data_IF_329372963701
#
_entry.id   IF_329372963701
#
_cell.length_a   1.000
_cell.length_b   1.000
_cell.length_c   1.000
_cell.angle_alpha   90.00
_cell.angle_beta   90.00
_cell.angle_gamma   90.00
#
_symmetry.space_group_name_H-M   'P 1'
#
loop_
_entity.id
_entity.type
_entity.pdbx_description
1 polymer ?
#
# COMPACT_ATOMS: atom_id res chain seq x y z
N UNK A 1 20.26 3.42 0.09
CA UNK A 1 19.00 2.64 -0.34
C UNK A 1 18.42 3.23 -1.85
N UNK A 2 17.91 2.05 -2.39
CA UNK A 2 16.99 2.99 -3.59
C UNK A 2 15.26 2.88 -3.10
N UNK A 3 14.48 3.52 -3.50
CA UNK A 3 13.32 4.19 -2.88
C UNK A 3 12.44 2.85 -3.30
N UNK A 4 11.44 2.18 -2.55
CA UNK A 4 10.40 1.27 -3.00
C UNK A 4 9.62 1.71 -4.53
N UNK A 5 9.48 0.50 -5.73
CA UNK A 5 8.75 1.19 -6.67
C UNK A 5 7.71 0.37 -6.44
N UNK A 6 6.58 1.11 -7.67
CA UNK A 6 5.30 0.60 -8.10
C UNK A 6 5.30 -0.24 -9.44
N UNK A 7 5.19 -1.56 -8.92
CA UNK A 7 5.44 -2.82 -9.80
C UNK A 7 4.11 -3.18 -11.18
N UNK A 8 2.65 -2.84 -9.56
CA UNK A 8 1.39 -2.99 -10.87
C UNK A 8 0.86 -2.15 -10.04
N UNK A 9 -0.57 -1.67 -10.51
CA UNK A 9 -1.61 -0.39 -10.37
C UNK A 9 -2.73 -0.51 -11.44
N UNK A 10 -4.18 -0.47 -10.86
CA UNK A 10 -4.84 -0.61 -11.31
C UNK A 10 -6.34 -0.30 -10.56
N UNK A 11 -7.28 0.05 -10.85
CA UNK A 11 -8.79 -0.12 -10.55
C UNK A 11 -10.07 -1.02 -11.13
N UNK A 12 -10.60 -1.39 -10.51
CA UNK A 12 -12.35 -1.94 -10.83
C UNK A 12 -11.69 -3.24 -11.39
N UNK A 13 -11.75 -3.79 -12.19
CA UNK A 13 -11.08 -5.18 -12.79
C UNK A 13 -9.89 -5.50 -13.00
N UNK A 14 -9.19 -4.36 -13.11
CA UNK A 14 -8.13 -4.49 -13.27
C UNK A 14 -7.21 -5.37 -11.62
N UNK A 15 -7.35 -4.30 -10.54
CA UNK A 15 -6.93 -3.98 -9.52
C UNK A 15 -7.62 -5.59 -8.41
N UNK A 16 -9.07 -6.07 -8.68
CA UNK A 16 -9.20 -7.34 -8.77
C UNK A 16 -8.23 -8.05 -9.12
N UNK A 17 -7.92 -8.20 -10.96
CA UNK A 17 -6.84 -9.25 -11.19
C UNK A 17 -5.25 -9.54 -10.60
N UNK A 18 -5.11 -8.46 -9.89
CA UNK A 18 -3.80 -7.91 -8.96
C UNK A 18 -3.91 -8.64 -8.10
N UNK A 19 -5.50 -8.62 -7.20
CA UNK A 19 -5.25 -9.45 -5.85
C UNK A 19 -5.22 -10.88 -6.12
N UNK A 20 -5.70 -11.35 -7.16
CA UNK A 20 -5.67 -12.39 -7.33
C UNK A 20 -4.55 -13.25 -7.53
N UNK A 21 -4.02 -12.56 -8.43
CA UNK A 21 -2.39 -13.10 -8.70
C UNK A 21 -1.82 -12.76 -7.78
N UNK A 22 -2.02 -12.05 -7.08
CA UNK A 22 -1.05 -12.06 -5.21
C UNK A 22 -1.17 -12.71 -4.53
N UNK A 23 -2.68 -13.12 -4.39
CA UNK A 23 -3.24 -14.19 -4.07
C UNK A 23 -2.18 -15.85 -4.06
N UNK A 24 -2.95 -16.30 -5.79
CA UNK A 24 -1.99 -17.50 -6.22
C UNK A 24 -0.57 -17.31 -5.87
N UNK A 25 0.67 -16.10 -5.71
CA UNK A 25 1.58 -16.02 -5.26
C UNK A 25 1.90 -16.03 -3.65
N UNK A 26 0.85 -16.02 -2.85
CA UNK A 26 0.88 -15.94 -1.84
C UNK A 26 1.38 -14.47 -1.10
N UNK A 27 1.46 -13.71 -2.13
CA UNK A 27 1.82 -12.19 -1.48
C UNK A 27 1.11 -11.39 -0.56
N UNK A 28 1.61 -10.87 0.90
CA UNK A 28 0.55 -11.02 1.59
C UNK A 28 -0.36 -9.48 1.08
N UNK A 29 -1.13 -9.19 1.52
CA UNK A 29 -2.35 -8.14 0.89
C UNK A 29 -2.49 -7.35 2.26
N UNK A 30 -2.72 -6.14 2.23
CA UNK A 30 -3.15 -4.88 3.42
C UNK A 30 -3.74 -4.19 2.72
N UNK A 31 -4.68 -3.75 3.32
CA UNK A 31 -6.05 -2.77 2.93
C UNK A 31 -5.60 -1.18 3.34
N UNK A 32 -5.06 -0.53 3.16
CA UNK A 32 -4.93 0.65 3.28
C UNK A 32 -6.04 1.49 2.23
N UNK A 33 -6.72 2.37 2.33
CA UNK A 33 -7.85 2.85 1.60
C UNK A 33 -6.83 4.24 1.46
N UNK A 34 -6.51 5.12 2.19
CA UNK A 34 -5.74 6.23 1.97
C UNK A 34 -4.80 6.60 0.87
N UNK A 35 -4.11 4.96 1.71
CA UNK A 35 -2.57 4.91 1.53
C UNK A 35 -2.21 4.45 -0.17
N UNK A 36 -3.86 3.86 -0.63
CA UNK A 36 -3.74 2.60 -1.90
C UNK A 36 -4.13 4.34 -3.05
N UNK A 37 -5.12 5.02 -2.22
CA UNK A 37 -5.59 6.40 -3.18
C UNK A 37 -4.06 7.06 -3.48
N UNK A 38 -3.86 7.29 -2.52
CA UNK A 38 -2.46 8.41 -2.46
C UNK A 38 -1.42 7.83 -3.90
N UNK A 39 -1.13 6.22 -3.77
CA UNK A 39 -0.22 6.06 -4.64
C UNK A 39 -0.82 5.82 -5.99
N UNK A 40 -2.02 5.19 -6.07
CA UNK A 40 -2.67 5.20 -7.14
C UNK A 40 -2.72 6.10 -8.17
N UNK A 41 -2.57 7.55 -7.29
CA UNK A 41 -2.99 9.19 -8.54
C UNK A 41 -1.31 9.38 -7.91
N UNK A 42 -0.35 9.21 -7.31
CA UNK A 42 0.74 10.04 -7.11
C UNK A 42 2.27 8.93 -7.60
N UNK A 43 1.75 7.75 -7.74
CA UNK A 43 2.94 6.63 -8.16
C UNK A 43 2.74 6.75 -10.24
N UNK A 44 3.74 6.14 -10.48
CA UNK A 44 3.75 5.68 -12.07
C UNK A 44 4.46 4.23 -11.99
N UNK A 45 3.95 3.43 -12.89
CA UNK A 45 4.46 2.20 -12.96
C UNK A 45 5.72 2.32 -12.92
N UNK A 46 7.03 1.65 -12.76
CA UNK A 46 8.24 1.56 -13.00
C UNK A 46 9.01 2.79 -12.50
N UNK A 47 7.79 3.56 -11.32
CA UNK A 47 8.47 4.94 -10.86
C UNK A 47 8.82 4.60 -9.01
N UNK A 48 9.58 4.89 -8.90
CA UNK A 48 9.84 5.27 -7.47
C UNK A 48 8.43 6.01 -6.77
N UNK A 49 8.05 5.31 -5.59
CA UNK A 49 7.34 6.36 -4.28
C UNK A 49 7.32 7.63 -4.55
N UNK A 50 6.99 8.78 -4.19
CA UNK A 50 6.76 9.93 -3.72
C UNK A 50 7.16 9.96 -2.26
N UNK A 51 8.54 11.03 -2.26
CA UNK A 51 9.21 10.84 -0.92
C UNK A 51 8.01 11.28 0.79
N UNK A 52 7.42 11.97 0.45
CA UNK A 52 5.82 12.25 0.88
C UNK A 52 5.28 10.80 1.56
N UNK A 53 5.52 10.02 1.28
CA UNK A 53 4.88 8.72 1.12
C UNK A 53 5.66 7.76 2.22
N UNK A 54 7.15 8.19 2.27
CA UNK A 54 8.09 7.04 2.75
C UNK A 54 7.99 6.42 3.64
N UNK A 55 7.54 6.94 5.04
CA UNK A 55 6.92 7.07 6.05
C UNK A 55 5.86 5.72 6.05
N UNK A 56 4.89 5.87 5.39
CA UNK A 56 3.30 5.05 5.20
C UNK A 56 3.98 4.20 4.66
N UNK A 57 4.90 3.96 3.55
CA UNK A 57 4.86 2.11 3.12
C UNK A 57 6.36 1.85 3.86
N UNK A 58 7.08 2.40 4.53
CA UNK A 58 7.91 1.65 5.43
C UNK A 58 6.59 1.09 6.60
N UNK A 59 5.96 1.61 6.95
CA UNK A 59 5.35 0.74 7.72
C UNK A 59 4.94 -0.21 7.41
N UNK A 60 3.84 -0.30 5.81
CA UNK A 60 2.98 -1.61 4.98
C UNK A 60 4.64 -2.63 4.66
N UNK A 61 5.93 -1.95 4.44
CA UNK A 61 7.07 -2.81 4.64
C UNK A 61 7.77 -3.48 5.71
N UNK A 62 7.21 -3.03 6.55
CA UNK A 62 7.76 -3.49 7.94
C UNK A 62 6.86 -4.64 8.41
N UNK A 63 5.60 -4.86 8.21
CA UNK A 63 4.31 -5.35 8.51
C UNK A 63 4.60 -6.60 7.19
N UNK A 64 5.02 -6.32 5.94
CA UNK A 64 4.88 -7.53 4.91
C UNK A 64 5.87 -8.15 4.91
N UNK A 65 7.22 -7.55 5.46
CA UNK A 65 8.33 -8.51 6.05
C UNK A 65 7.93 -9.55 7.16
N UNK A 66 7.09 -8.83 8.03
CA UNK A 66 6.72 -9.54 9.43
C UNK A 66 6.12 -10.86 8.96
N UNK A 67 4.70 -10.36 7.95
CA UNK A 67 3.93 -11.98 7.47
C UNK A 67 4.68 -12.45 6.69
N UNK A 68 5.77 -12.23 6.03
CA UNK A 68 6.50 -13.04 5.34
C UNK A 68 7.18 -14.19 6.44
N UNK A 69 7.68 -13.28 7.36
CA UNK A 69 8.88 -13.73 8.12
C UNK A 69 7.74 -15.08 9.22
N UNK A 70 6.92 -14.62 9.28
CA UNK A 70 5.55 -15.31 10.06
C UNK A 70 4.98 -16.77 9.42
N UNK A 71 5.23 -16.91 7.92
CA UNK A 71 4.65 -17.87 7.58
C UNK A 71 5.74 -19.02 7.33
N UNK A 72 7.16 -18.60 7.28
CA UNK A 72 8.16 -19.63 7.05
C UNK A 72 8.67 -20.20 8.61
N UNK A 73 8.89 -19.35 9.53
CA UNK A 73 9.79 -19.24 10.79
C UNK A 73 8.37 -19.87 12.16
N UNK A 74 7.03 -19.61 11.60
CA UNK A 74 5.70 -20.03 12.79
C UNK A 74 6.19 -18.99 13.53
N UNK A 75 5.55 -18.61 14.74
CA UNK A 75 5.31 -17.79 15.69
C UNK A 75 3.64 -16.64 15.68
N UNK A 76 4.21 -15.37 16.38
CA UNK A 76 3.41 -14.39 16.64
C UNK A 76 2.67 -13.60 15.04
N UNK A 77 1.34 -13.91 15.05
CA UNK A 77 0.61 -13.03 13.36
C UNK A 77 1.04 -11.78 13.74
N UNK A 78 2.43 -11.23 12.88
CA UNK A 78 2.02 -9.79 12.47
C UNK A 78 0.98 -9.09 12.90
N UNK A 79 0.63 -8.14 14.06
CA UNK A 79 -0.74 -6.99 14.13
C UNK A 79 -0.52 -5.97 12.62
N UNK A 80 -1.41 -5.72 11.94
CA UNK A 80 -1.67 -5.49 10.52
C UNK A 80 -1.93 -3.95 11.42
N UNK A 81 -1.04 -2.65 10.55
CA UNK A 81 -1.06 -1.30 10.92
C UNK A 81 -2.42 -0.80 11.05
N UNK A 82 -2.62 -0.04 12.00
CA UNK A 82 -4.44 0.22 11.95
C UNK A 82 -4.45 2.35 11.65
N UNK A 83 -3.30 2.65 11.52
CA UNK A 83 -3.15 4.26 11.38
C UNK A 83 -2.18 4.36 10.76
N UNK A 84 -1.90 4.22 8.91
CA UNK A 84 -0.96 4.43 8.31
C UNK A 84 -0.71 6.29 7.86
N UNK A 85 -0.12 7.01 8.67
CA UNK A 85 0.45 8.52 8.80
C UNK A 85 1.02 8.78 7.00
N UNK A 86 -0.66 9.21 6.39
CA UNK A 86 -0.62 9.26 5.19
C UNK A 86 -0.85 11.02 5.39
N UNK A 87 -0.14 12.23 4.64
CA UNK A 87 -0.78 13.57 4.70
C UNK A 87 -1.69 13.81 4.14
N UNK A 88 -2.30 14.29 4.62
CA UNK A 88 -4.19 14.62 4.14
C UNK A 88 -4.17 15.11 2.56
N UNK A 89 -3.15 16.33 2.58
CA UNK A 89 -2.81 16.98 1.14
C UNK A 89 -2.71 15.47 0.09
N UNK A 90 -2.18 14.34 0.75
CA UNK A 90 -2.22 13.19 -0.42
C UNK A 90 -3.36 12.43 -0.71
N UNK A 91 -4.42 12.59 -0.19
CA UNK A 91 -5.85 11.66 0.55
C UNK A 91 -6.86 12.15 -0.39
N UNK A 92 -7.04 12.66 -1.57
CA UNK A 92 -8.41 13.49 -1.71
C UNK A 92 -9.57 13.17 -1.54
N UNK A 93 -9.94 11.43 -1.34
CA UNK A 93 -11.24 11.20 -0.64
C UNK A 93 -11.81 12.27 0.47
N UNK A 94 -10.89 12.92 1.34
CA UNK A 94 -11.48 13.85 2.34
C UNK A 94 -11.19 15.56 2.01
N UNK A 95 -11.14 15.77 0.26
CA UNK A 95 -11.93 16.90 -0.23
C UNK A 95 -13.03 16.86 -0.12
N UNK A 96 -13.46 17.62 1.27
CA UNK A 96 -14.70 18.09 1.06
C UNK A 96 -15.50 18.85 -0.46
N UNK A 97 -16.50 18.46 -0.32
CA UNK A 97 -17.37 19.09 -1.14
C UNK A 97 -17.57 20.42 -0.19
N UNK A 98 -16.82 21.67 -0.92
CA UNK A 98 -16.52 23.22 -0.19
C UNK A 98 -16.66 24.06 -1.35
N UNK A 99 -17.02 23.64 -2.31
CA UNK A 99 -17.37 24.51 -3.71
C UNK A 99 -18.92 24.26 -3.50
N UNK A 100 -19.81 26.00 -3.22
CA UNK A 100 -20.92 25.66 -2.82
C UNK A 100 -21.79 26.35 -3.93
#
# INVERSE_FOLDING_TARGET
>A
MSAPKVLAKGAGLIAQRIKEIGNENRIPMLEAPPLARALYRHAEIGQQIPGQLYSAVAEVLAWGLAAARWRVAGGLIPKKPENLPVPEALDFANEKDSDG
#
